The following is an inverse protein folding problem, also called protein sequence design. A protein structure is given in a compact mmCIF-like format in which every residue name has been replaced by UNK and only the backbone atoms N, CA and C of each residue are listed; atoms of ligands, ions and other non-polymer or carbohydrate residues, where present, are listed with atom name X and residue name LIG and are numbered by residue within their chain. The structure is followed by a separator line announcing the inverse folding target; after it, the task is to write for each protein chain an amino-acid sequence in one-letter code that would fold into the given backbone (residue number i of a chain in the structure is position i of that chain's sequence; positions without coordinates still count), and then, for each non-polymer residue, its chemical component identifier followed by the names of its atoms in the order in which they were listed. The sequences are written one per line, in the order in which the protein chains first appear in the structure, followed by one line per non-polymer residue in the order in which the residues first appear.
data_IF_471259404452
#
_entry.id   IF_471259404452
#
_cell.length_a   1.000
_cell.length_b   1.000
_cell.length_c   1.000
_cell.angle_alpha   90.00
_cell.angle_beta   90.00
_cell.angle_gamma   90.00
#
_symmetry.space_group_name_H-M   'P 1'
#
loop_
_entity.id
_entity.type
_entity.pdbx_description
1 polymer ?
#
# COMPACT_ATOMS: atom_id res chain seq x y z
N UNK A 1 -14.99 1.95 -10.95
CA UNK A 1 -14.49 1.35 -9.99
C UNK A 1 -15.33 1.45 -8.11
N UNK A 2 -14.27 2.63 -7.90
CA UNK A 2 -15.29 3.52 -6.60
C UNK A 2 -16.43 3.51 -6.70
N UNK A 3 -16.94 4.27 -7.23
CA UNK A 3 -18.57 4.23 -7.10
C UNK A 3 -19.74 3.20 -7.14
N UNK A 4 -19.08 2.14 -8.00
CA UNK A 4 -20.03 1.03 -8.56
C UNK A 4 -19.44 -0.24 -7.07
N UNK A 5 -18.50 -0.22 -7.02
CA UNK A 5 -17.81 -1.33 -6.39
C UNK A 5 -17.48 -1.28 -4.47
N UNK A 6 -16.77 0.23 -4.21
CA UNK A 6 -16.33 0.42 -3.12
C UNK A 6 -16.93 1.10 -2.22
N UNK A 7 -17.72 2.15 -2.55
CA UNK A 7 -18.21 2.52 -1.74
C UNK A 7 -19.60 2.63 -1.10
N UNK A 8 -19.91 1.30 -2.27
CA UNK A 8 -21.53 0.76 -2.04
C UNK A 8 -21.22 -0.91 -0.74
N UNK A 9 -19.97 -1.39 -0.72
CA UNK A 9 -19.57 -2.17 0.14
C UNK A 9 -18.95 -1.48 1.33
N UNK A 10 -18.29 -0.65 1.56
CA UNK A 10 -17.66 0.30 2.51
C UNK A 10 -19.39 0.32 3.30
N UNK A 11 -20.61 0.13 3.32
CA UNK A 11 -21.77 0.19 4.36
C UNK A 11 -21.73 -0.97 4.84
N UNK A 12 -21.27 -2.14 4.83
CA UNK A 12 -21.50 -3.54 5.42
C UNK A 12 -20.31 -4.66 5.42
N UNK A 13 -19.06 -4.08 4.61
CA UNK A 13 -18.17 -4.93 4.35
C UNK A 13 -16.55 -4.36 5.07
N UNK A 14 -16.06 -4.91 5.11
CA UNK A 14 -14.84 -4.13 5.44
C UNK A 14 -14.04 -4.77 3.52
N UNK A 15 -13.04 -3.70 2.98
CA UNK A 15 -12.96 -3.38 1.36
C UNK A 15 -11.32 -3.84 2.09
N UNK A 16 -10.22 -4.48 0.91
CA UNK A 16 -9.27 -4.56 0.93
C UNK A 16 -8.75 -4.04 -0.35
N UNK A 17 -8.35 -2.63 -0.43
CA UNK A 17 -7.71 -2.03 -1.64
C UNK A 17 -6.68 -2.41 -1.63
N UNK A 18 -5.86 -2.73 -2.89
CA UNK A 18 -4.10 -3.05 -3.08
C UNK A 18 -4.00 -1.66 -4.25
N UNK A 19 -3.54 -1.37 -3.66
CA UNK A 19 -2.85 0.33 -3.99
C UNK A 19 -3.83 1.94 -4.15
N UNK A 20 -3.50 2.59 -3.46
CA UNK A 20 -4.79 3.69 -3.39
C UNK A 20 -3.73 4.70 -3.19
N UNK A 21 -4.21 6.31 -3.18
CA UNK A 21 -3.99 7.16 -2.58
C UNK A 21 -2.26 7.11 -2.74
N UNK A 22 -1.75 6.84 -1.85
CA UNK A 22 -0.30 6.72 -1.39
C UNK A 22 0.56 5.84 -2.28
N UNK A 23 0.12 4.89 -2.89
CA UNK A 23 0.70 4.33 -3.92
C UNK A 23 0.58 5.68 -5.27
N UNK A 24 0.21 6.12 -5.80
CA UNK A 24 -0.20 7.34 -6.59
C UNK A 24 0.55 8.57 -5.98
N UNK A 25 0.72 8.68 -4.97
CA UNK A 25 1.61 9.77 -4.14
C UNK A 25 3.26 9.31 -4.47
N UNK A 26 3.51 8.04 -3.99
CA UNK A 26 4.97 7.88 -4.36
C UNK A 26 5.31 7.54 -5.61
N UNK A 27 4.45 6.72 -6.57
CA UNK A 27 5.17 6.33 -7.78
C UNK A 27 4.97 7.61 -9.07
N UNK A 28 4.12 8.77 -8.91
CA UNK A 28 3.93 9.51 -9.67
C UNK A 28 4.20 10.93 -9.26
N UNK A 29 3.42 11.20 -8.09
CA UNK A 29 4.18 12.67 -7.70
C UNK A 29 5.33 12.91 -7.26
N UNK A 30 5.56 12.04 -6.50
CA UNK A 30 7.44 12.09 -5.91
C UNK A 30 8.23 11.94 -6.32
N UNK A 31 8.03 11.38 -7.93
CA UNK A 31 9.01 10.63 -9.00
C UNK A 31 8.48 12.37 -9.96
N UNK A 32 7.74 12.72 -10.23
CA UNK A 32 7.64 13.90 -11.35
C UNK A 32 7.90 14.89 -11.02
N UNK A 33 7.95 15.98 -11.69
CA UNK A 33 7.62 17.30 -11.36
C UNK A 33 5.92 17.91 -10.99
N UNK A 34 5.32 17.08 -10.60
CA UNK A 34 3.79 17.52 -10.29
C UNK A 34 3.63 17.77 -9.18
N UNK A 35 3.08 19.11 -8.68
CA UNK A 35 2.38 19.23 -7.55
C UNK A 35 1.62 18.37 -6.79
N UNK A 36 2.36 18.14 -5.23
CA UNK A 36 0.79 17.14 -4.28
C UNK A 36 -0.37 17.83 -4.12
N UNK A 37 -0.40 19.19 -4.34
CA UNK A 37 -2.06 20.01 -4.73
C UNK A 37 -3.02 19.51 -5.47
N UNK A 38 -1.95 19.39 -6.99
CA UNK A 38 -2.57 18.44 -8.09
C UNK A 38 -3.43 17.10 -7.49
N UNK A 39 -2.58 15.99 -7.27
CA UNK A 39 -3.16 15.00 -6.46
C UNK A 39 -4.27 15.24 -5.43
N UNK A 40 -4.07 15.85 -4.42
CA UNK A 40 -5.35 16.54 -3.39
C UNK A 40 -6.67 16.85 -4.11
N UNK A 41 -6.34 17.88 -5.33
CA UNK A 41 -7.73 18.12 -5.97
C UNK A 41 -7.98 17.33 -6.77
N UNK A 42 -7.91 15.94 -7.66
CA UNK A 42 -8.13 15.38 -8.49
C UNK A 42 -8.33 14.20 -7.51
N UNK A 43 -8.19 14.12 -6.30
CA UNK A 43 -8.51 12.88 -5.39
C UNK A 43 -10.08 13.55 -4.86
N UNK A 44 -10.14 14.81 -4.49
CA UNK A 44 -11.32 15.40 -3.62
C UNK A 44 -12.06 15.27 -5.08
N UNK A 45 -11.77 15.67 -6.18
CA UNK A 45 -13.12 15.57 -6.92
C UNK A 45 -13.63 14.06 -7.41
N UNK A 46 -12.82 13.29 -7.61
CA UNK A 46 -13.23 12.40 -8.09
C UNK A 46 -13.87 11.15 -6.81
N UNK A 47 -12.95 11.06 -5.40
CA UNK A 47 -13.34 10.77 -4.56
C UNK A 47 -14.31 10.64 -3.31
N UNK A 48 -14.39 12.20 -2.74
CA UNK A 48 -14.95 12.62 -2.22
C UNK A 48 -14.00 12.58 -0.95
N UNK A 49 -12.69 13.04 -1.10
CA UNK A 49 -11.94 12.90 -0.19
C UNK A 49 -11.63 11.47 0.26
N UNK A 50 -12.33 10.36 -0.58
CA UNK A 50 -12.25 9.03 0.59
C UNK A 50 -11.05 8.55 1.07
N UNK A 51 -10.77 7.80 2.45
CA UNK A 51 -9.13 8.01 2.27
C UNK A 51 -9.46 6.51 3.24
N UNK A 52 -8.18 6.14 3.34
CA UNK A 52 -8.32 4.13 3.86
C UNK A 52 -8.11 4.49 4.94
N UNK A 53 -9.10 3.54 6.24
CA UNK A 53 -9.09 3.95 7.75
C UNK A 53 -7.68 3.63 7.74
N UNK A 54 -7.57 2.43 7.65
CA UNK A 54 -5.62 2.02 7.94
C UNK A 54 -5.12 1.80 6.30
N UNK A 55 -3.65 1.91 6.04
CA UNK A 55 -3.04 1.64 5.34
C UNK A 55 -1.76 0.97 5.62
N UNK A 56 -1.39 0.02 5.21
CA UNK A 56 -0.63 -0.85 5.29
C UNK A 56 0.46 -1.06 4.74
N UNK A 57 1.78 -0.52 4.89
CA UNK A 57 3.08 -0.61 3.49
C UNK A 57 4.06 -1.87 4.31
N UNK A 58 4.33 -3.04 3.29
CA UNK A 58 5.17 -3.43 3.20
C UNK A 58 6.39 -2.98 2.90
N UNK A 59 7.57 -2.74 4.15
CA UNK A 59 8.64 -2.10 3.29
C UNK A 59 9.52 -3.18 3.30
N UNK A 60 10.42 -3.19 1.55
CA UNK A 60 11.31 -3.74 1.09
C UNK A 60 12.79 -3.03 0.54
N UNK A 61 13.71 -3.43 1.39
CA UNK A 61 14.98 -2.78 -0.01
C UNK A 61 14.46 -2.88 -1.11
N UNK A 62 14.75 -1.71 -1.77
CA UNK A 62 14.30 -1.83 -3.18
C UNK A 62 15.03 -2.56 -4.50
N UNK A 63 16.43 -2.85 -3.90
CA UNK A 63 17.26 -3.54 -4.98
C UNK A 63 16.83 -5.53 -4.64
N UNK A 64 15.78 -5.78 -3.21
CA UNK A 64 15.38 -6.79 -3.32
C UNK A 64 14.11 -6.99 -3.62
N UNK A 65 13.66 -5.93 -3.99
CA UNK A 65 11.73 -6.13 -4.64
C UNK A 65 12.04 -6.28 -5.66
N UNK A 66 13.10 -5.31 -6.34
CA UNK A 66 13.04 -5.21 -7.83
C UNK A 66 13.70 -6.72 -8.35
N UNK A 67 14.26 -7.50 -7.75
CA UNK A 67 14.79 -8.75 -7.31
C UNK A 67 14.05 -10.03 -7.75
N UNK A 68 12.79 -9.75 -6.17
CA UNK A 68 12.11 -10.48 -6.63
C UNK A 68 10.66 -10.14 -7.85
N UNK A 69 10.32 -9.27 -7.64
CA UNK A 69 9.41 -9.02 -9.00
C UNK A 69 10.13 -9.32 -10.24
N UNK A 70 11.25 -9.74 -10.85
CA UNK A 70 11.80 -9.70 -11.77
C UNK A 70 12.02 -11.67 -12.28
N UNK A 71 11.73 -11.95 -10.99
CA UNK A 71 11.46 -13.47 -10.53
C UNK A 71 10.22 -14.02 -10.91
N UNK A 72 9.32 -13.13 -11.09
CA UNK A 72 7.67 -13.64 -11.51
C UNK A 72 7.49 -14.33 -12.67
N UNK A 73 7.05 -14.79 -13.40
CA UNK A 73 6.35 -15.31 -14.47
C UNK A 73 5.06 -14.26 -15.45
N UNK A 74 4.34 -13.61 -14.79
CA UNK A 74 3.60 -13.00 -15.30
C UNK A 74 4.25 -11.58 -14.49
N UNK A 75 4.76 -10.54 -15.73
CA UNK A 75 5.50 -9.59 -15.68
C UNK A 75 4.85 -8.11 -16.01
N UNK A 76 4.25 -7.61 -15.11
CA UNK A 76 4.25 -6.29 -15.15
C UNK A 76 5.35 -5.55 -14.67
N UNK A 77 6.00 -5.27 -16.22
CA UNK A 77 7.26 -4.64 -16.11
C UNK A 77 8.05 -3.40 -16.03
N UNK A 78 6.67 -2.87 -16.38
CA UNK A 78 6.30 -1.12 -16.55
C UNK A 78 6.94 -0.45 -15.68
N UNK A 79 7.63 -0.38 -13.76
CA UNK A 79 8.00 0.06 -13.26
C UNK A 79 9.63 -0.47 -13.18
N UNK A 80 9.83 -1.62 -13.25
CA UNK A 80 11.18 -2.54 -12.87
C UNK A 80 12.05 -1.48 -13.75
N UNK A 81 12.14 -1.22 -14.81
CA UNK A 81 12.85 -0.49 -15.37
C UNK A 81 13.52 0.56 -15.13
N UNK A 82 12.73 1.18 -14.86
CA UNK A 82 12.91 2.55 -13.91
C UNK A 82 14.79 2.41 -13.38
N UNK A 83 14.95 3.64 -13.48
CA UNK A 83 16.57 3.90 -13.27
C UNK A 83 16.28 3.31 -11.17
N UNK A 84 17.87 3.52 -10.73
CA UNK A 84 17.55 3.30 -9.37
C UNK A 84 17.48 4.79 -8.50
N UNK A 85 17.39 5.93 -9.12
CA UNK A 85 16.78 7.01 -8.60
C UNK A 85 15.23 7.13 -8.10
N UNK A 86 14.52 6.59 -9.25
CA UNK A 86 13.05 6.30 -9.31
C UNK A 86 12.97 4.85 -8.27
N UNK A 87 13.23 4.60 -7.99
CA UNK A 87 13.09 3.30 -7.10
C UNK A 87 13.51 3.50 -5.42
N UNK A 88 14.20 4.84 -5.28
CA UNK A 88 14.71 5.12 -4.15
C UNK A 88 14.10 6.19 -3.70
N UNK A 89 13.53 7.45 -4.78
CA UNK A 89 12.56 7.94 -4.25
C UNK A 89 11.44 7.83 -3.68
N UNK A 90 10.66 6.38 -4.45
CA UNK A 90 9.43 5.81 -4.38
C UNK A 90 9.40 4.69 -2.93
N UNK A 91 10.93 4.32 -2.45
CA UNK A 91 11.09 3.94 -1.05
C UNK A 91 11.18 4.88 0.01
N UNK A 92 11.70 6.22 -0.24
CA UNK A 92 12.02 6.93 0.66
C UNK A 92 10.65 7.60 1.26
N UNK A 93 9.61 7.67 -0.21
CA UNK A 93 8.20 8.35 -0.12
C UNK A 93 7.46 7.28 0.77
N UNK A 94 7.47 5.65 1.13
CA UNK A 94 6.97 5.00 1.96
C UNK A 94 6.88 4.78 2.82
N UNK A 95 8.65 5.23 3.48
CA UNK A 95 9.17 5.41 4.91
C UNK A 95 8.25 6.29 5.52
N UNK A 96 8.64 7.72 4.50
CA UNK A 96 7.80 9.26 5.11
C UNK A 96 6.65 8.92 5.60
N UNK A 97 5.81 7.89 5.21
CA UNK A 97 4.25 7.52 5.13
C UNK A 97 3.96 7.21 6.68
N UNK A 98 5.33 6.37 7.40
CA UNK A 98 5.19 5.86 8.29
C UNK A 98 5.09 6.59 9.82
N UNK A 99 5.20 8.24 9.59
CA UNK A 99 4.97 9.07 10.31
C UNK A 99 3.26 9.63 10.45
N UNK A 100 2.49 9.00 9.75
CA UNK A 100 0.68 9.31 9.60
C UNK A 100 0.15 8.42 10.73
N UNK A 101 -0.40 8.62 11.04
CA UNK A 101 -1.51 7.90 12.07
C UNK A 101 -2.16 6.70 11.93
N UNK A 102 -2.35 7.03 10.04
CA UNK A 102 -2.96 5.80 9.86
C UNK A 102 -2.70 4.79 8.88
N UNK A 103 -1.22 4.63 9.16
CA UNK A 103 -0.23 4.10 8.24
C UNK A 103 0.85 3.27 9.57
N UNK A 104 0.78 2.09 9.08
CA UNK A 104 1.85 0.84 9.78
C UNK A 104 2.65 0.45 8.68
N UNK A 105 4.01 0.42 8.60
CA UNK A 105 4.95 0.12 8.12
C UNK A 105 5.11 -1.47 9.04
N UNK A 106 5.08 -2.87 8.31
CA UNK A 106 5.71 -3.89 7.95
C UNK A 106 7.23 -4.08 7.86
N UNK A 107 8.12 -4.89 8.12
CA UNK A 107 9.30 -5.13 7.49
C UNK A 107 8.84 -6.30 6.66
N UNK A 108 9.27 -5.73 5.16
CA UNK A 108 9.18 -7.03 3.85
C UNK A 108 9.93 -8.25 3.73
N UNK A 109 11.19 -7.81 4.43
CA UNK A 109 12.18 -8.78 4.35
C UNK A 109 12.19 -10.26 5.58
N UNK A 110 10.69 -10.92 5.38
CA UNK A 110 10.69 -11.83 6.07
C UNK A 110 9.98 -13.02 5.07
N UNK A 111 9.52 -13.79 5.74
CA UNK A 111 8.48 -14.91 5.14
C UNK A 111 7.43 -14.35 4.84
N UNK A 112 6.80 -14.80 3.63
CA UNK A 112 5.25 -14.46 3.65
C UNK A 112 4.23 -14.90 4.67
N UNK A 113 4.73 -15.77 5.79
CA UNK A 113 3.86 -16.50 6.92
C UNK A 113 4.43 -15.62 8.18
N UNK A 114 5.47 -14.95 8.53
CA UNK A 114 5.89 -14.30 9.26
C UNK A 114 5.23 -12.35 9.19
N UNK A 115 5.27 -12.25 8.40
CA UNK A 115 4.90 -10.86 7.19
C UNK A 115 3.07 -11.03 7.56
N UNK A 116 2.32 -11.80 7.23
CA UNK A 116 0.73 -12.43 7.59
C UNK A 116 0.55 -12.33 9.05
N UNK A 117 1.39 -13.21 9.98
CA UNK A 117 1.31 -13.10 10.89
C UNK A 117 1.31 -11.81 11.94
N UNK A 118 2.28 -11.18 11.56
CA UNK A 118 2.59 -9.67 12.41
C UNK A 118 1.78 -8.79 11.70
N UNK A 119 0.85 -9.09 10.54
CA UNK A 119 -0.56 -8.00 9.83
C UNK A 119 -1.61 -8.29 11.24
N UNK A 120 -1.68 -10.17 10.99
CA UNK A 120 -3.29 -9.67 11.62
C UNK A 120 -2.86 -9.72 13.13
N UNK A 121 -1.92 -10.13 14.08
CA UNK A 121 -1.32 -9.66 15.44
C UNK A 121 -1.46 -8.63 15.51
N UNK A 122 -1.09 -7.24 14.66
CA UNK A 122 -1.66 -5.98 15.18
C UNK A 122 -2.67 -5.52 14.48
N UNK A 123 -3.30 -6.38 13.87
CA UNK A 123 -5.05 -6.27 13.67
C UNK A 123 -5.80 -6.36 14.69
N UNK A 124 -5.39 -7.47 15.09
CA UNK A 124 -6.38 -8.19 16.30
C UNK A 124 -5.82 -6.88 17.56
N UNK A 125 -4.74 -6.96 17.85
CA UNK A 125 -4.11 -6.05 19.26
C UNK A 125 -5.02 -4.61 19.16
N UNK A 126 -5.06 -4.12 18.02
CA UNK A 126 -5.75 -2.82 17.49
C UNK A 126 -7.04 -2.84 17.95
N UNK A 127 -7.67 -4.30 17.43
CA UNK A 127 -9.40 -4.20 17.70
C UNK A 127 -9.86 -3.61 16.14
N UNK A 128 -9.19 -3.66 15.15
CA UNK A 128 -9.59 -2.99 13.95
C UNK A 128 -11.02 -3.38 13.85
N UNK A 129 -11.07 -4.86 13.85
CA UNK A 129 -12.41 -5.44 13.21
C UNK A 129 -13.17 -5.95 14.41
N UNK A 130 -14.09 -5.98 14.29
CA UNK A 130 -15.17 -6.95 15.42
C UNK A 130 -15.02 -8.20 16.04
N UNK A 131 -14.01 -8.89 14.71
CA UNK A 131 -14.23 -10.27 15.33
C UNK A 131 -12.37 -10.58 14.69
N UNK A 132 -12.30 -11.55 15.79
CA UNK A 132 -10.53 -11.85 15.78
C UNK A 132 -10.12 -12.39 14.35
N UNK A 133 -9.06 -11.98 13.72
CA UNK A 133 -8.81 -12.65 12.26
C UNK A 133 -7.90 -13.80 12.68
N UNK A 134 -8.30 -14.82 11.86
CA UNK A 134 -7.65 -16.28 11.89
C UNK A 134 -6.10 -15.81 11.29
N UNK A 135 -5.24 -16.61 11.37
CA UNK A 135 -3.97 -17.15 10.80
C UNK A 135 -4.20 -18.05 9.67
N UNK A 136 -3.94 -17.35 8.26
CA UNK A 136 -4.12 -18.56 6.79
C UNK A 136 -2.38 -18.11 6.66
N UNK A 137 -1.87 -19.64 6.84
CA UNK A 137 -0.72 -19.85 6.28
C UNK A 137 -0.83 -20.70 4.74
N UNK A 138 0.12 -20.24 3.55
CA UNK A 138 0.55 -21.05 2.65
C UNK A 138 1.17 -22.27 3.15
N UNK A 139 0.45 -23.35 2.67
CA UNK A 139 0.74 -25.17 2.89
C UNK A 139 1.84 -25.70 1.98
#
# INVERSE_FOLDING_TARGET
HLKKKIIPSLKNKIVLCDRYFYSTYCYQILTSNIPFTTLKYLHSTITNNLMPDLTIVIDLDFKTGIKRSLKKKNKETRFEFKDSSFHKKVSIGFKKLGKKKKVKIFNGDRSKNEIHKNIVDFLNKKRILNKQIPYYYDK
#
